data_IF_274587658501
#
_entry.id   IF_274587658501
#
_cell.length_a   1.000
_cell.length_b   1.000
_cell.length_c   1.000
_cell.angle_alpha   90.00
_cell.angle_beta   90.00
_cell.angle_gamma   90.00
#
_symmetry.space_group_name_H-M   'P 1'
#
loop_
_entity.id
_entity.type
_entity.pdbx_description
1 polymer ?
#
# COMPACT_ATOMS: atom_id res chain seq x y z
N UNK A 1 -2.68 -14.49 -3.06
CA UNK A 1 -2.86 -15.20 -1.98
C UNK A 1 -4.39 -14.90 -1.61
N UNK A 2 -5.21 -15.48 -0.49
CA UNK A 2 -6.66 -15.19 -0.48
C UNK A 2 -6.34 -14.43 0.48
N UNK A 3 -7.06 -13.29 1.24
CA UNK A 3 -7.10 -12.07 1.65
C UNK A 3 -6.48 -10.74 0.65
N UNK A 4 -5.47 -10.82 -0.21
CA UNK A 4 -4.79 -9.95 -0.75
C UNK A 4 -5.41 -9.04 -2.21
N UNK A 5 -6.99 -9.25 -2.03
CA UNK A 5 -7.22 -8.53 -3.14
C UNK A 5 -7.82 -7.51 -2.94
N UNK A 6 -7.88 -6.46 -4.07
CA UNK A 6 -8.92 -5.27 -4.18
C UNK A 6 -9.84 -4.36 -2.97
N UNK A 7 -10.76 -5.72 -3.40
CA UNK A 7 -11.74 -5.41 -2.76
C UNK A 7 -11.55 -5.79 -0.95
N UNK A 8 -10.85 -6.44 -0.75
CA UNK A 8 -10.10 -6.80 0.67
C UNK A 8 -9.65 -5.67 1.50
N UNK A 9 -8.92 -4.83 -0.35
CA UNK A 9 -8.46 -3.73 0.63
C UNK A 9 -8.46 -2.08 0.37
N UNK A 10 -10.02 -2.09 -0.20
CA UNK A 10 -11.22 -1.17 0.18
C UNK A 10 -11.52 -1.67 1.31
N UNK A 11 -11.90 -2.63 2.00
CA UNK A 11 -12.74 -3.17 2.86
C UNK A 11 -11.93 -2.23 4.41
N UNK A 12 -10.60 -2.83 4.01
CA UNK A 12 -9.82 -2.56 5.23
C UNK A 12 -9.69 -1.10 5.52
N UNK A 13 -9.53 -0.20 4.54
CA UNK A 13 -9.18 1.24 4.25
C UNK A 13 -10.26 2.42 5.31
N UNK A 14 -11.69 1.63 5.65
CA UNK A 14 -12.54 2.09 6.38
C UNK A 14 -12.01 2.15 7.59
N UNK A 15 -11.25 0.99 8.09
CA UNK A 15 -10.67 1.43 10.04
C UNK A 15 -9.56 2.08 9.67
N UNK A 16 -8.82 2.75 8.53
CA UNK A 16 -7.82 3.70 8.63
C UNK A 16 -8.02 5.00 8.62
N UNK A 17 -7.50 6.14 9.48
CA UNK A 17 -7.91 7.70 9.68
C UNK A 17 -6.85 8.18 8.99
N UNK A 18 -5.66 7.31 8.46
CA UNK A 18 -5.12 7.92 7.27
C UNK A 18 -4.75 7.17 6.14
N UNK A 19 -4.09 8.16 5.33
CA UNK A 19 -4.25 7.63 3.23
C UNK A 19 -3.44 6.23 3.37
N UNK A 20 -4.16 6.04 2.74
CA UNK A 20 -3.54 3.99 2.83
C UNK A 20 -3.28 4.05 1.40
N UNK A 21 -2.62 2.62 1.19
CA UNK A 21 -1.85 2.84 -0.19
C UNK A 21 -1.59 1.25 -0.03
N UNK A 22 -2.24 0.43 -1.28
CA UNK A 22 -2.13 -1.19 -1.68
C UNK A 22 -1.07 -0.81 -2.36
N UNK A 23 0.17 -2.14 -2.12
CA UNK A 23 0.96 -2.12 -3.15
C UNK A 23 1.40 -3.84 -2.94
N UNK A 24 2.04 -3.58 -4.56
CA UNK A 24 2.17 -5.37 -4.97
C UNK A 24 3.41 -6.01 -4.32
N UNK A 25 3.86 -7.15 -5.23
CA UNK A 25 5.20 -8.01 -4.16
C UNK A 25 6.32 -7.12 -4.95
N UNK A 26 6.17 -6.95 -6.14
CA UNK A 26 6.82 -5.84 -7.00
C UNK A 26 7.55 -4.71 -6.25
N UNK A 27 7.08 -4.11 -4.85
CA UNK A 27 7.36 -2.68 -4.52
C UNK A 27 7.51 -3.26 -2.87
N UNK A 28 8.95 -2.26 -2.63
CA UNK A 28 8.94 -1.99 -1.60
C UNK A 28 9.04 -0.43 -1.20
N UNK A 29 9.28 -0.61 0.11
CA UNK A 29 9.75 1.20 1.29
C UNK A 29 10.96 0.92 2.11
N UNK A 30 12.15 1.61 1.42
CA UNK A 30 13.28 1.64 2.24
C UNK A 30 12.98 3.35 3.09
N UNK A 31 12.98 3.00 4.84
CA UNK A 31 13.63 4.70 5.46
C UNK A 31 14.63 4.94 5.98
N UNK A 32 16.00 5.39 5.69
CA UNK A 32 16.99 5.36 5.71
C UNK A 32 17.16 7.37 6.21
N UNK A 33 17.66 7.52 7.82
CA UNK A 33 17.79 8.84 7.79
C UNK A 33 16.44 9.51 7.80
N UNK A 34 15.20 9.10 8.06
CA UNK A 34 14.35 10.03 7.68
C UNK A 34 14.02 10.28 5.87
N UNK A 35 14.87 9.53 5.59
CA UNK A 35 14.29 9.52 3.70
C UNK A 35 13.52 8.37 3.26
N UNK A 36 12.30 8.46 2.98
CA UNK A 36 11.37 7.74 2.33
C UNK A 36 11.50 7.79 1.04
N UNK A 37 11.79 6.07 0.58
CA UNK A 37 12.17 5.85 -1.19
C UNK A 37 10.86 4.66 -1.22
N UNK A 38 10.60 4.89 -2.22
CA UNK A 38 9.53 3.78 -3.12
C UNK A 38 10.46 3.01 -4.19
N UNK A 39 11.29 2.03 -4.45
CA UNK A 39 11.60 1.03 -5.12
C UNK A 39 10.46 0.35 -5.51
N UNK A 40 10.24 0.55 -6.82
CA UNK A 40 9.51 -0.41 -7.68
C UNK A 40 9.35 -0.62 -9.19
N UNK A 41 9.01 -2.16 -9.02
CA UNK A 41 8.62 -2.36 -10.69
C UNK A 41 7.31 -2.81 -11.03
N UNK A 42 6.14 -2.36 -9.70
CA UNK A 42 5.43 -2.83 -9.82
C UNK A 42 3.94 -2.06 -9.44
N UNK A 43 2.88 -1.86 -9.18
CA UNK A 43 1.97 -1.02 -8.97
C UNK A 43 1.69 -0.80 -7.48
N UNK A 44 1.29 0.39 -6.95
CA UNK A 44 0.73 0.94 -6.22
C UNK A 44 -0.28 1.69 -5.94
N UNK A 45 -1.66 1.81 -5.23
CA UNK A 45 -3.20 2.77 -5.82
C UNK A 45 -3.23 3.24 -3.96
N UNK A 46 -3.17 4.34 -4.28
CA UNK A 46 -3.89 5.20 -3.02
C UNK A 46 -5.73 4.95 -2.79
N UNK A 47 -5.44 4.31 -1.86
CA UNK A 47 -6.31 3.46 -1.23
C UNK A 47 -7.90 4.82 -1.19
N UNK A 48 -8.82 5.15 -1.56
CA UNK A 48 -9.38 6.19 -1.26
C UNK A 48 -10.65 5.57 -0.08
N UNK A 49 -10.86 6.24 0.63
CA UNK A 49 -12.16 6.14 2.06
C UNK A 49 -13.27 7.25 1.20
#
# INVERSE_FOLDING_TARGET
MPGNSMAEAEEWVTGIDHPAYAIDDQTAITVVDGEVRVVSEGQWTQLRT
#
